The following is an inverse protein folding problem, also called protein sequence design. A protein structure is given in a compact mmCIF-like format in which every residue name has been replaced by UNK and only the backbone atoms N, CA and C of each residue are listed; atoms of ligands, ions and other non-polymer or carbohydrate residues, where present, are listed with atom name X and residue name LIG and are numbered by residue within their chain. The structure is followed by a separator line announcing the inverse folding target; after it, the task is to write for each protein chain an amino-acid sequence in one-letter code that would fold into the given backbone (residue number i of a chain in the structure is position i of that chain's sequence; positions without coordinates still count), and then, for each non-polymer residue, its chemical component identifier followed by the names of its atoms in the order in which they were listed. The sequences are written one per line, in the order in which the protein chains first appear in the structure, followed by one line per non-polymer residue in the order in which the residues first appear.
data_IF_281073140171
#
_entry.id   IF_281073140171
#
_cell.length_a   1.000
_cell.length_b   1.000
_cell.length_c   1.000
_cell.angle_alpha   90.00
_cell.angle_beta   90.00
_cell.angle_gamma   90.00
#
_symmetry.space_group_name_H-M   'P 1'
#
loop_
_entity.id
_entity.type
_entity.pdbx_description
1 polymer ?
#
# COMPACT_ATOMS: atom_id res chain seq x y z
N UNK A 1 29.40 4.88 4.58
CA UNK A 1 28.99 4.35 5.19
C UNK A 1 27.64 4.05 4.15
N UNK A 2 27.89 2.70 3.90
CA UNK A 2 26.26 2.01 3.22
C UNK A 2 25.33 2.98 3.82
N UNK A 3 24.12 3.38 2.64
CA UNK A 3 23.22 3.92 3.00
C UNK A 3 22.36 2.93 3.22
N UNK A 4 21.60 3.33 4.58
CA UNK A 4 20.39 2.43 4.86
C UNK A 4 19.24 2.02 3.95
N UNK A 5 18.89 1.04 2.89
CA UNK A 5 17.98 0.62 2.02
C UNK A 5 16.64 -0.12 2.48
N UNK A 6 15.70 0.69 3.35
CA UNK A 6 14.65 0.57 3.62
C UNK A 6 13.18 0.16 2.63
N UNK A 7 12.70 -1.01 3.13
CA UNK A 7 11.46 -1.23 2.10
C UNK A 7 10.72 -1.95 2.55
N UNK A 8 9.73 -1.11 3.00
CA UNK A 8 7.79 -0.74 3.08
C UNK A 8 7.31 -2.28 2.10
N UNK A 9 6.99 -2.77 2.88
CA UNK A 9 5.81 -4.21 2.33
C UNK A 9 4.59 -3.78 2.96
N UNK A 10 3.42 -3.75 2.16
CA UNK A 10 1.88 -4.43 2.75
C UNK A 10 1.57 -5.68 2.09
N UNK A 11 1.05 -6.60 2.50
CA UNK A 11 1.14 -8.15 2.76
C UNK A 11 -0.59 -8.36 2.22
N UNK A 12 -1.10 -8.39 1.53
CA UNK A 12 -2.68 -8.84 1.65
C UNK A 12 -2.56 -10.55 1.28
N UNK A 13 -3.13 -10.72 2.32
CA UNK A 13 -3.00 -12.58 2.41
C UNK A 13 -4.00 -13.61 1.43
N UNK A 14 -5.42 -12.79 1.46
CA UNK A 14 -6.39 -13.65 1.00
C UNK A 14 -6.99 -12.75 -0.75
N UNK A 15 -6.42 -11.76 -0.72
CA UNK A 15 -6.11 -11.55 -2.39
C UNK A 15 -7.31 -10.23 -2.56
N UNK A 16 -7.52 -10.07 -1.77
CA UNK A 16 -8.84 -9.01 -1.31
C UNK A 16 -8.84 -8.04 -2.31
N UNK A 17 -6.99 -7.28 -2.69
CA UNK A 17 -6.72 -6.49 -3.55
C UNK A 17 -7.34 -6.75 -5.44
N UNK A 18 -6.64 -8.28 -5.30
CA UNK A 18 -7.02 -8.25 -6.97
C UNK A 18 -8.48 -8.67 -6.82
N UNK A 19 -9.23 -9.26 -6.22
CA UNK A 19 -10.84 -9.70 -6.23
C UNK A 19 -11.35 -8.49 -6.33
N UNK A 20 -11.16 -7.78 -5.39
CA UNK A 20 -11.89 -6.11 -5.49
C UNK A 20 -11.65 -4.95 -6.07
N UNK A 21 -10.50 -4.69 -6.49
CA UNK A 21 -9.92 -3.53 -7.58
C UNK A 21 -9.71 -4.29 -8.77
N UNK A 22 -9.25 -5.46 -9.46
CA UNK A 22 -8.94 -6.06 -10.87
C UNK A 22 -7.25 -5.71 -10.77
N UNK A 23 -6.94 -5.43 -10.02
CA UNK A 23 -5.29 -4.48 -10.04
C UNK A 23 -4.40 -5.65 -9.89
N UNK A 24 -3.19 -6.01 -10.44
CA UNK A 24 -2.47 -6.80 -10.52
C UNK A 24 -1.22 -6.60 -9.30
N UNK A 25 -0.82 -7.41 -8.59
CA UNK A 25 0.45 -7.40 -7.76
C UNK A 25 1.23 -8.33 -8.18
N UNK A 26 2.51 -7.90 -7.81
CA UNK A 26 2.90 -6.42 -6.69
C UNK A 26 2.69 -5.19 -7.16
N UNK A 27 2.10 -4.39 -6.25
CA UNK A 27 1.56 -3.07 -6.78
C UNK A 27 2.76 -2.22 -6.39
N UNK A 28 4.46 -1.66 -7.28
CA UNK A 28 5.18 -1.04 -6.78
C UNK A 28 5.21 0.47 -6.89
N UNK A 29 5.71 1.11 -6.07
CA UNK A 29 5.36 2.59 -5.28
C UNK A 29 4.33 3.41 -5.19
N UNK A 30 4.68 4.55 -3.91
CA UNK A 30 3.89 4.85 -3.58
C UNK A 30 2.36 5.73 -3.87
N UNK A 31 2.59 6.31 -5.27
CA UNK A 31 1.83 6.90 -5.81
C UNK A 31 0.56 5.69 -6.39
N UNK A 32 1.19 4.31 -6.82
CA UNK A 32 0.42 3.34 -7.30
C UNK A 32 -0.35 2.81 -6.05
N UNK A 33 0.06 2.51 -5.30
CA UNK A 33 -0.40 1.88 -4.01
C UNK A 33 -1.32 3.08 -3.20
N UNK A 34 -1.69 4.47 -3.19
CA UNK A 34 -2.44 5.13 -3.00
C UNK A 34 -3.54 5.14 -3.80
N UNK A 35 -3.43 4.93 -4.90
CA UNK A 35 -4.36 4.77 -6.19
C UNK A 35 -5.45 3.79 -5.92
N UNK A 36 -4.48 2.50 -5.49
CA UNK A 36 -5.00 1.20 -5.09
C UNK A 36 -6.06 1.15 -3.85
N UNK A 37 -5.11 1.98 -2.49
CA UNK A 37 -5.83 2.21 -1.79
C UNK A 37 -7.28 3.04 -1.82
N UNK A 38 -7.41 3.60 -2.75
CA UNK A 38 -8.67 4.63 -2.65
C UNK A 38 -9.57 4.10 -3.57
N UNK A 39 -9.29 3.42 -4.14
CA UNK A 39 -10.10 2.24 -5.45
C UNK A 39 -10.50 1.21 -4.13
N UNK A 40 -10.10 0.62 -3.48
CA UNK A 40 -10.19 -0.77 -3.02
C UNK A 40 -11.20 0.15 -1.38
N UNK A 41 -11.30 1.37 -1.09
CA UNK A 41 -11.78 2.08 -0.31
C UNK A 41 -13.21 2.40 -1.23
N UNK A 42 -13.29 2.78 -2.06
CA UNK A 42 -14.34 2.96 -2.65
C UNK A 42 -15.31 1.74 -3.55
N UNK A 43 -14.53 0.79 -3.79
CA UNK A 43 -15.59 -0.53 -3.99
C UNK A 43 -15.88 -0.90 -2.68
N UNK A 44 -15.21 -0.95 -1.83
CA UNK A 44 -15.87 -1.88 -0.42
C UNK A 44 -15.21 -0.52 0.90
N UNK A 45 -16.03 0.21 1.44
CA UNK A 45 -15.50 1.02 2.38
C UNK A 45 -15.60 0.12 3.58
N UNK A 46 -15.97 -0.63 3.92
CA UNK A 46 -16.10 -1.84 5.17
C UNK A 46 -14.84 -2.49 5.38
N UNK A 47 -14.08 -2.46 3.95
CA UNK A 47 -12.32 -3.43 3.73
C UNK A 47 -11.43 -2.84 4.37
N UNK A 48 -11.05 -3.33 5.50
CA UNK A 48 -9.51 -3.13 6.78
C UNK A 48 -8.31 -3.33 5.80
N UNK A 49 -8.52 -3.41 4.88
CA UNK A 49 -7.38 -3.90 3.74
C UNK A 49 -6.50 -2.56 3.51
N UNK A 50 -7.39 -1.35 2.79
CA UNK A 50 -7.13 -0.21 2.37
C UNK A 50 -6.44 0.48 3.71
N UNK A 51 -6.87 0.49 5.02
CA UNK A 51 -6.12 1.19 6.10
C UNK A 51 -4.44 0.53 5.94
N UNK A 52 -4.74 -0.87 5.96
CA UNK A 52 -3.11 -0.89 5.84
C UNK A 52 -2.60 -0.76 5.25
N UNK A 53 -3.48 -0.70 3.38
CA UNK A 53 -2.43 0.36 2.67
C UNK A 53 -1.72 1.67 3.38
N UNK A 54 -3.07 2.30 3.16
CA UNK A 54 -2.73 4.04 3.78
C UNK A 54 -1.92 3.73 4.97
N UNK A 55 -1.87 2.63 6.21
CA UNK A 55 -0.76 3.09 6.58
C UNK A 55 1.04 2.47 6.04
N UNK A 56 1.17 1.73 6.00
CA UNK A 56 2.21 1.47 4.70
C UNK A 56 2.43 2.59 3.83
N UNK A 57 2.08 3.44 3.49
CA UNK A 57 2.14 4.88 2.58
C UNK A 57 3.04 5.54 3.49
N UNK A 58 1.73 6.06 4.82
CA UNK A 58 2.34 6.93 6.04
C UNK A 58 3.51 6.46 6.55
N UNK A 59 4.58 5.07 6.65
CA UNK A 59 5.17 4.70 7.33
C UNK A 59 6.72 4.92 6.27
N UNK A 60 6.15 4.58 4.51
CA UNK A 60 6.60 5.18 3.19
C UNK A 60 7.16 6.39 3.89
N UNK A 61 6.39 8.00 3.76
CA UNK A 61 6.67 9.19 3.75
C UNK A 61 7.21 9.52 5.00
N UNK A 62 7.07 8.83 5.98
CA UNK A 62 7.88 9.12 7.65
C UNK A 62 9.61 8.71 7.14
N UNK A 63 9.84 7.36 6.79
CA UNK A 63 10.91 7.06 6.51
C UNK A 63 11.39 8.00 5.27
N UNK A 64 10.98 8.12 4.51
CA UNK A 64 11.40 9.47 3.01
C UNK A 64 12.31 11.00 3.60
N UNK A 65 11.32 10.80 4.96
CA UNK A 65 11.39 13.05 5.96
C UNK A 65 12.70 12.61 6.66
N UNK A 66 12.99 11.12 7.42
CA UNK A 66 13.65 10.68 8.13
C UNK A 66 15.30 10.71 7.39
N UNK A 67 15.16 10.59 6.55
CA UNK A 67 16.61 10.35 5.49
C UNK A 67 17.02 11.86 5.19
#
# INVERSE_FOLDING_TARGET
MDEERILVLCVDRDGDIVKKTGRTTPIIGRKKNLEAAIELALNDPEEADANAMFEAIRIYDRLEQEK
#
